data_IF_417477259361
#
_entry.id   IF_417477259361
#
_cell.length_a   1.000
_cell.length_b   1.000
_cell.length_c   1.000
_cell.angle_alpha   90.00
_cell.angle_beta   90.00
_cell.angle_gamma   90.00
#
_symmetry.space_group_name_H-M   'P 1'
#
loop_
_entity.id
_entity.type
_entity.pdbx_description
1 polymer ?
#
# COMPACT_ATOMS: atom_id res chain seq x y z
N UNK A 1 24.17 -0.25 9.00
CA UNK A 1 24.08 -1.36 8.23
C UNK A 1 22.91 -0.85 6.87
N UNK A 2 21.30 -0.64 7.56
CA UNK A 2 20.75 -0.32 6.34
C UNK A 2 21.05 0.62 5.74
N UNK A 3 21.99 1.84 5.95
CA UNK A 3 21.87 3.25 5.66
C UNK A 3 22.75 2.76 4.71
N UNK A 4 23.61 2.03 4.52
CA UNK A 4 24.64 1.80 3.38
C UNK A 4 24.10 1.24 1.77
N UNK A 5 23.05 0.07 2.26
CA UNK A 5 22.39 -0.57 1.40
C UNK A 5 21.07 0.76 0.97
N UNK A 6 20.47 1.39 1.67
CA UNK A 6 20.04 2.76 0.74
C UNK A 6 20.63 3.76 0.41
N UNK A 7 21.78 3.84 1.12
CA UNK A 7 22.81 4.60 -0.23
C UNK A 7 23.03 4.21 -1.80
N UNK A 8 23.70 2.81 -2.03
CA UNK A 8 23.91 1.94 -2.81
C UNK A 8 22.36 2.50 -3.39
N UNK A 9 21.31 2.30 -3.10
CA UNK A 9 19.97 1.84 -4.04
C UNK A 9 19.46 3.60 -4.30
N UNK A 10 19.75 4.30 -4.08
CA UNK A 10 19.66 6.06 -4.12
C UNK A 10 20.76 6.13 -5.24
N UNK A 11 22.19 5.71 -5.21
CA UNK A 11 23.52 5.95 -6.07
C UNK A 11 22.86 5.17 -7.25
N UNK A 12 22.41 3.93 -7.30
CA UNK A 12 22.26 3.80 -8.85
C UNK A 12 21.08 3.81 -9.12
N UNK A 13 20.03 4.55 -8.70
CA UNK A 13 18.98 5.43 -9.39
C UNK A 13 19.03 6.39 -9.74
N UNK A 14 20.03 7.28 -9.49
CA UNK A 14 20.24 8.41 -9.84
C UNK A 14 21.04 8.21 -11.19
N UNK A 15 21.79 7.18 -11.34
CA UNK A 15 22.61 6.32 -12.40
C UNK A 15 21.60 6.35 -13.58
N UNK A 16 20.96 6.03 -12.98
CA UNK A 16 19.54 5.19 -13.93
C UNK A 16 19.07 6.56 -14.58
N UNK A 17 18.64 6.80 -13.81
CA UNK A 17 17.77 8.73 -14.03
C UNK A 17 18.54 9.78 -15.56
N UNK A 18 20.08 9.53 -15.28
CA UNK A 18 20.55 10.42 -16.04
C UNK A 18 21.21 9.65 -17.80
N UNK A 19 20.68 8.30 -17.88
CA UNK A 19 20.59 7.63 -18.63
C UNK A 19 19.58 7.83 -19.46
N UNK A 20 19.36 8.38 -21.16
CA UNK A 20 18.44 8.50 -21.43
C UNK A 20 17.63 7.33 -22.09
N UNK A 21 16.33 7.03 -21.32
CA UNK A 21 15.68 5.78 -21.43
C UNK A 21 15.09 6.17 -22.69
N UNK A 22 15.32 4.65 -23.40
CA UNK A 22 14.36 4.31 -25.17
C UNK A 22 13.33 5.73 -25.19
N UNK A 23 12.78 6.36 -25.55
CA UNK A 23 11.98 7.40 -26.00
C UNK A 23 10.31 6.96 -25.31
N UNK A 24 9.82 7.39 -24.06
CA UNK A 24 8.41 8.47 -24.42
C UNK A 24 8.48 9.36 -24.28
N UNK A 25 8.43 10.38 -25.56
CA UNK A 25 7.83 11.12 -26.18
C UNK A 25 6.57 10.65 -26.31
N UNK A 26 5.54 10.96 -25.75
CA UNK A 26 4.38 10.95 -25.56
C UNK A 26 3.89 12.69 -25.70
N UNK A 27 3.39 13.44 -26.34
CA UNK A 27 3.01 14.62 -26.56
C UNK A 27 1.97 14.80 -25.60
N UNK A 28 1.83 16.32 -24.79
CA UNK A 28 0.94 16.33 -24.12
C UNK A 28 -0.24 16.96 -24.97
N UNK A 29 -1.13 16.58 -24.58
CA UNK A 29 -2.41 17.05 -25.26
C UNK A 29 -3.03 18.32 -24.66
N UNK A 30 -2.89 19.41 -25.11
CA UNK A 30 -3.34 20.36 -24.86
C UNK A 30 -5.32 20.78 -24.61
N UNK A 31 -6.02 20.26 -23.68
CA UNK A 31 -7.13 19.91 -23.30
C UNK A 31 -7.91 21.25 -23.19
N UNK A 32 -8.02 21.58 -24.35
CA UNK A 32 -9.45 22.60 -24.21
C UNK A 32 -10.63 21.98 -25.12
N UNK A 33 -11.40 21.59 -23.97
CA UNK A 33 -13.09 21.62 -24.81
C UNK A 33 -13.86 20.28 -23.81
N UNK A 34 -14.79 21.04 -23.12
CA UNK A 34 -15.45 20.20 -22.73
C UNK A 34 -16.47 18.96 -23.03
N UNK A 35 -15.66 17.75 -22.75
CA UNK A 35 -16.10 16.24 -22.87
C UNK A 35 -16.26 15.29 -22.06
N UNK A 36 -17.26 15.16 -21.02
CA UNK A 36 -16.52 14.14 -19.81
C UNK A 36 -16.67 12.82 -20.12
N UNK A 37 -15.56 12.13 -20.39
CA UNK A 37 -15.17 11.18 -21.15
C UNK A 37 -15.51 10.37 -20.12
N UNK A 38 -16.05 8.71 -20.40
CA UNK A 38 -15.83 7.71 -19.39
C UNK A 38 -14.74 7.55 -18.86
N UNK A 39 -13.69 7.71 -18.70
CA UNK A 39 -12.33 8.02 -18.45
C UNK A 39 -12.37 8.75 -17.01
N UNK A 40 -13.12 9.80 -16.90
CA UNK A 40 -12.98 10.75 -15.96
C UNK A 40 -13.20 9.44 -14.26
N UNK A 41 -13.96 8.46 -13.90
CA UNK A 41 -14.28 7.89 -12.98
C UNK A 41 -13.05 7.10 -13.11
N UNK A 42 -12.11 6.86 -13.94
CA UNK A 42 -11.08 5.57 -13.84
C UNK A 42 -9.62 6.93 -13.11
N UNK A 43 -9.60 7.89 -13.78
CA UNK A 43 -8.80 9.51 -13.42
C UNK A 43 -9.33 9.27 -12.15
N UNK A 44 -10.24 9.61 -11.74
CA UNK A 44 -10.80 10.00 -10.07
C UNK A 44 -10.58 8.90 -9.03
N UNK A 45 -10.64 7.72 -9.73
CA UNK A 45 -10.33 6.34 -8.52
C UNK A 45 -8.69 6.55 -8.69
N UNK A 46 -8.07 6.70 -9.73
CA UNK A 46 -6.48 6.53 -9.82
C UNK A 46 -5.55 7.70 -9.03
N UNK A 47 -6.43 8.66 -9.29
CA UNK A 47 -5.86 10.04 -7.97
C UNK A 47 -6.30 9.62 -7.09
N UNK A 48 -7.29 9.41 -6.20
CA UNK A 48 -7.56 9.08 -5.52
C UNK A 48 -6.69 7.72 -4.36
N UNK A 49 -6.41 7.08 -5.38
CA UNK A 49 -5.35 6.34 -5.04
C UNK A 49 -4.42 6.31 -4.30
N UNK A 50 -3.79 7.03 -5.72
CA UNK A 50 -2.29 8.06 -5.54
C UNK A 50 -2.09 8.83 -4.32
N UNK A 51 -3.27 9.82 -4.01
CA UNK A 51 -3.21 10.43 -2.61
C UNK A 51 -3.16 9.57 -1.50
N UNK A 52 -4.01 8.98 -1.69
CA UNK A 52 -4.05 7.34 -0.42
C UNK A 52 -2.39 6.88 -0.26
N UNK A 53 -1.77 6.85 -1.19
CA UNK A 53 -0.12 6.22 -1.27
C UNK A 53 0.58 7.49 -0.63
N UNK A 54 0.38 8.36 -1.32
CA UNK A 54 1.46 9.70 -0.61
C UNK A 54 1.27 9.93 1.13
N UNK A 55 -0.04 10.16 1.44
CA UNK A 55 -0.49 10.10 2.93
C UNK A 55 -0.11 8.93 3.65
N UNK A 56 -0.02 7.31 3.25
CA UNK A 56 0.67 6.31 3.93
C UNK A 56 2.20 6.42 3.61
N UNK A 57 3.17 7.22 3.04
CA UNK A 57 4.30 6.96 2.66
C UNK A 57 4.78 8.83 3.50
N UNK A 58 3.84 9.51 3.47
CA UNK A 58 4.51 10.95 4.54
C UNK A 58 3.90 10.44 5.72
N UNK A 59 3.24 9.56 6.45
CA UNK A 59 2.73 9.11 7.29
C UNK A 59 1.40 9.90 7.91
N UNK A 60 0.70 10.32 7.32
CA UNK A 60 -0.94 10.88 7.39
C UNK A 60 -1.55 10.30 7.17
N UNK A 61 -1.58 9.15 6.66
CA UNK A 61 -2.24 7.92 7.20
C UNK A 61 -1.86 6.51 7.30
N UNK A 62 -2.19 5.75 7.73
CA UNK A 62 -1.92 4.01 8.12
C UNK A 62 -2.45 3.03 6.92
N UNK A 63 -1.32 2.37 6.83
CA UNK A 63 -1.47 1.38 5.82
C UNK A 63 -3.13 0.75 5.89
N UNK A 64 -3.78 0.48 5.46
CA UNK A 64 -5.26 -0.26 5.27
C UNK A 64 -4.35 -1.75 6.15
N UNK A 65 -4.50 -2.13 7.38
CA UNK A 65 -4.23 -3.17 7.98
C UNK A 65 -4.92 -4.36 7.90
N UNK A 66 -4.61 -5.21 7.36
CA UNK A 66 -5.75 -6.17 6.91
C UNK A 66 -5.81 -6.97 8.06
N UNK A 67 -7.31 -6.67 8.38
CA UNK A 67 -7.71 -6.07 9.50
C UNK A 67 -7.61 -7.40 10.68
N UNK A 68 -7.18 -6.70 12.14
CA UNK A 68 -6.76 -7.38 13.05
C UNK A 68 -7.17 -9.12 13.16
N UNK A 69 -5.96 -10.27 12.97
CA UNK A 69 -6.44 -11.41 12.74
C UNK A 69 -6.40 -11.97 14.32
N UNK A 70 -8.03 -12.21 14.58
CA UNK A 70 -8.06 -12.71 16.07
C UNK A 70 -7.03 -14.37 16.22
N UNK A 71 -6.27 -14.25 16.81
CA UNK A 71 -5.50 -15.50 16.97
C UNK A 71 -5.98 -15.63 18.80
N UNK A 72 -6.57 -17.05 19.07
CA UNK A 72 -7.21 -16.79 20.62
C UNK A 72 -5.80 -17.17 21.74
N UNK A 73 -4.76 -18.04 20.77
CA UNK A 73 -3.51 -18.77 21.62
C UNK A 73 -2.69 -17.62 21.62
N UNK A 74 -2.63 -16.06 21.10
CA UNK A 74 -1.56 -15.03 21.38
C UNK A 74 -3.06 -14.12 21.96
N UNK A 75 -3.88 -13.67 21.87
CA UNK A 75 -5.03 -12.71 22.75
C UNK A 75 -5.26 -13.75 24.55
N UNK A 76 -4.93 -14.77 24.18
CA UNK A 76 -5.46 -15.92 25.82
C UNK A 76 -4.22 -16.12 26.07
N UNK A 77 -2.97 -15.89 26.40
CA UNK A 77 -1.81 -16.28 27.14
C UNK A 77 -1.90 -16.45 28.50
N UNK A 78 -3.72 -16.47 29.19
CA UNK A 78 -3.40 -16.96 30.48
C UNK A 78 -4.35 -18.53 30.46
N UNK A 79 -4.65 -18.46 29.39
CA UNK A 79 -5.42 -20.12 28.69
C UNK A 79 -4.39 -20.93 28.04
N UNK A 80 -4.22 -22.07 28.87
CA UNK A 80 -3.25 -23.26 27.71
C UNK A 80 -3.89 -23.27 27.03
N UNK A 81 -3.60 -23.96 25.75
CA UNK A 81 -4.12 -24.45 24.29
C UNK A 81 -5.40 -25.45 24.42
N UNK A 82 -5.26 -26.50 25.56
CA UNK A 82 -6.32 -27.22 26.12
C UNK A 82 -7.20 -26.59 26.50
N UNK A 83 -7.42 -25.62 27.72
CA UNK A 83 -8.39 -24.98 27.81
C UNK A 83 -9.25 -24.10 26.57
N UNK A 84 -8.58 -23.49 25.84
CA UNK A 84 -8.62 -22.70 24.58
C UNK A 84 -9.74 -23.51 23.69
N UNK A 85 -9.07 -24.76 23.89
CA UNK A 85 -10.12 -25.94 22.82
C UNK A 85 -10.87 -26.35 23.45
N UNK A 86 -11.07 -26.83 24.43
CA UNK A 86 -11.83 -26.99 25.49
C UNK A 86 -13.40 -26.21 25.77
N UNK A 87 -12.75 -24.91 25.71
CA UNK A 87 -14.14 -23.57 25.87
C UNK A 87 -14.92 -23.13 24.67
N UNK A 88 -13.93 -23.66 23.34
CA UNK A 88 -14.16 -23.41 22.02
C UNK A 88 -15.26 -24.69 21.87
N UNK A 89 -15.59 -25.68 22.23
CA UNK A 89 -16.17 -26.53 22.09
C UNK A 89 -17.51 -26.37 22.81
N UNK A 90 -17.68 -25.57 24.13
CA UNK A 90 -18.97 -25.23 24.62
C UNK A 90 -19.71 -24.16 24.47
N UNK A 91 -18.59 -23.30 23.38
CA UNK A 91 -19.50 -21.84 22.97
C UNK A 91 -19.99 -22.58 21.24
N UNK A 92 -19.09 -23.33 20.62
CA UNK A 92 -20.17 -24.18 19.55
C UNK A 92 -21.44 -24.84 19.18
N UNK A 93 -21.57 -25.02 20.47
CA UNK A 93 -23.04 -25.83 20.79
C UNK A 93 -23.65 -25.23 20.53
#
# INVERSE_FOLDING_TARGET
MAENELAQKLQRRLVLEDAPGPGAEGEVPEHNGEEKPVTANADSELSAKLTRRNDINEGNAVPATRGQVFNPYTEFKEFSRKQIKDMEGMFRQ
#
